data_IF_963751249012
#
_entry.id   IF_963751249012
#
_cell.length_a   1.000
_cell.length_b   1.000
_cell.length_c   1.000
_cell.angle_alpha   90.00
_cell.angle_beta   90.00
_cell.angle_gamma   90.00
#
_symmetry.space_group_name_H-M   'P 1'
#
loop_
_entity.id
_entity.type
_entity.pdbx_description
1 polymer ?
#
# COMPACT_ATOMS: atom_id res chain seq x y z
N UNK A 1 -17.84 -8.07 -4.54
CA UNK A 1 -17.25 -8.69 -4.95
C UNK A 1 -16.06 -8.40 -4.26
N UNK A 2 -15.08 -9.41 -4.18
CA UNK A 2 -13.85 -9.13 -3.43
C UNK A 2 -12.65 -8.68 -4.22
N UNK A 3 -12.88 -7.51 -4.71
CA UNK A 3 -11.70 -6.70 -5.41
C UNK A 3 -10.39 -6.86 -5.02
N UNK A 4 -9.74 -7.81 -5.73
CA UNK A 4 -8.38 -7.87 -6.73
C UNK A 4 -8.04 -8.42 -7.82
N UNK A 5 -9.48 -8.34 -8.43
CA UNK A 5 -9.47 -8.57 -10.31
C UNK A 5 -8.07 -9.41 -10.68
N UNK A 6 -7.77 -8.83 -11.72
CA UNK A 6 -6.64 -9.43 -12.30
C UNK A 6 -5.08 -8.56 -11.56
N UNK A 7 -5.51 -7.61 -10.93
CA UNK A 7 -4.14 -7.24 -9.53
C UNK A 7 -3.71 -8.08 -9.34
N UNK A 8 -3.92 -9.46 -8.28
CA UNK A 8 -3.82 -10.40 -7.46
C UNK A 8 -2.42 -10.44 -7.40
N UNK A 9 -1.67 -10.63 -8.68
CA UNK A 9 -0.53 -11.37 -8.76
C UNK A 9 0.55 -10.33 -8.62
N UNK A 10 -0.11 -9.27 -9.13
CA UNK A 10 0.85 -8.15 -8.82
C UNK A 10 0.98 -7.51 -7.77
N UNK A 11 0.13 -7.44 -6.66
CA UNK A 11 0.23 -7.14 -5.57
C UNK A 11 0.75 -8.28 -5.36
N UNK A 12 0.68 -9.51 -5.02
CA UNK A 12 1.21 -10.66 -4.62
C UNK A 12 2.72 -10.52 -4.64
N UNK A 13 3.17 -10.20 -6.10
CA UNK A 13 4.84 -10.16 -6.78
C UNK A 13 5.28 -9.04 -5.60
N UNK A 14 4.58 -7.81 -5.30
CA UNK A 14 5.39 -6.50 -4.99
C UNK A 14 5.54 -6.97 -3.33
N UNK A 15 4.28 -7.50 -2.43
CA UNK A 15 4.63 -8.01 -1.19
C UNK A 15 5.65 -8.71 -0.82
N UNK A 16 5.95 -9.87 -1.63
CA UNK A 16 7.07 -10.59 -1.89
C UNK A 16 8.28 -9.94 -1.86
N UNK A 17 8.39 -8.94 -2.77
CA UNK A 17 9.78 -8.14 -3.01
C UNK A 17 9.77 -7.98 -1.68
N UNK A 18 9.13 -6.84 -0.72
CA UNK A 18 9.41 -6.54 0.17
C UNK A 18 9.43 -7.17 1.40
N UNK A 19 8.88 -8.39 1.30
CA UNK A 19 9.29 -9.30 2.33
C UNK A 19 10.76 -9.71 2.38
N UNK A 20 11.20 -9.36 1.12
CA UNK A 20 12.78 -10.04 0.81
C UNK A 20 13.75 -8.56 0.95
N UNK A 21 12.95 -7.87 1.36
CA UNK A 21 13.69 -6.37 2.02
C UNK A 21 14.09 -6.58 3.25
N UNK A 22 12.61 -6.89 4.16
CA UNK A 22 12.33 -7.28 5.35
C UNK A 22 13.62 -8.24 5.97
N UNK A 23 13.46 -9.31 5.01
CA UNK A 23 14.77 -10.54 5.26
C UNK A 23 15.89 -9.53 5.29
N UNK A 24 16.21 -8.60 4.10
CA UNK A 24 17.79 -8.19 4.08
C UNK A 24 17.92 -7.11 5.15
N UNK A 25 17.30 -6.71 5.76
CA UNK A 25 17.67 -5.76 7.04
C UNK A 25 17.85 -6.66 8.21
N UNK A 26 17.06 -7.85 8.44
CA UNK A 26 17.19 -8.31 9.26
C UNK A 26 18.74 -9.61 9.47
N UNK A 27 19.62 -9.67 8.00
CA UNK A 27 20.64 -10.06 7.85
C UNK A 27 21.64 -8.59 7.83
N UNK A 28 20.93 -7.40 7.80
CA UNK A 28 21.91 -6.36 7.79
C UNK A 28 22.39 -5.86 9.34
N UNK A 29 21.24 -6.37 10.15
CA UNK A 29 21.82 -6.08 11.81
C UNK A 29 22.39 -7.33 11.71
N UNK A 30 22.17 -8.86 11.79
CA UNK A 30 22.82 -9.97 12.27
C UNK A 30 24.61 -9.70 12.17
N UNK A 31 24.53 -8.93 10.25
CA UNK A 31 26.33 -8.49 10.01
C UNK A 31 26.59 -7.39 10.81
N UNK A 32 26.01 -6.68 11.87
CA UNK A 32 26.30 -5.49 12.18
C UNK A 32 26.85 -4.30 10.79
N UNK A 33 26.20 -4.40 10.25
CA UNK A 33 26.22 -3.43 9.10
C UNK A 33 25.99 -1.87 9.52
N UNK A 34 27.03 -0.63 9.04
CA UNK A 34 27.00 0.06 8.96
C UNK A 34 25.16 0.94 9.50
N UNK A 35 25.20 1.50 10.22
CA UNK A 35 23.72 2.14 10.37
C UNK A 35 22.83 2.91 8.91
N UNK A 36 23.73 3.55 8.63
CA UNK A 36 23.20 4.66 7.23
C UNK A 36 23.15 4.13 6.43
N UNK A 37 23.37 2.61 5.99
CA UNK A 37 22.86 1.43 4.92
C UNK A 37 21.94 0.83 5.56
N UNK A 38 21.56 0.62 6.93
CA UNK A 38 20.22 -0.34 7.08
C UNK A 38 19.50 0.90 6.95
N UNK A 39 19.30 2.29 7.53
CA UNK A 39 18.54 3.14 7.27
C UNK A 39 18.03 3.49 5.69
N UNK A 40 19.14 3.47 4.82
CA UNK A 40 18.90 3.43 3.28
C UNK A 40 17.83 2.10 3.13
N UNK A 41 18.22 1.18 3.82
CA UNK A 41 17.20 -0.27 2.83
C UNK A 41 16.04 -0.23 3.72
N UNK A 42 16.24 0.62 4.89
CA UNK A 42 14.31 0.82 5.88
C UNK A 42 13.51 1.71 4.61
N UNK A 43 14.18 3.13 4.30
CA UNK A 43 13.50 3.80 3.65
C UNK A 43 13.24 3.34 2.10
N UNK A 44 14.26 2.31 1.48
CA UNK A 44 13.56 1.87 0.57
C UNK A 44 12.46 0.71 0.69
N UNK A 45 12.25 0.17 1.66
CA UNK A 45 11.22 -1.05 2.03
C UNK A 45 10.00 -0.04 2.41
N UNK A 46 9.76 1.44 3.03
CA UNK A 46 8.63 2.47 3.17
C UNK A 46 8.53 2.79 2.20
N UNK A 47 9.15 2.93 1.02
CA UNK A 47 8.61 3.39 -0.32
C UNK A 47 8.08 2.68 -1.04
N UNK A 48 8.80 1.39 -1.12
CA UNK A 48 7.76 0.14 -1.67
C UNK A 48 6.53 -0.37 -1.41
N UNK A 49 6.17 -0.40 0.30
CA UNK A 49 4.93 -0.31 1.04
C UNK A 49 4.26 1.17 0.54
N UNK A 50 4.47 2.77 0.33
CA UNK A 50 3.92 3.56 -0.04
C UNK A 50 3.24 3.27 -1.58
N UNK A 51 4.03 2.96 -2.17
CA UNK A 51 4.01 2.70 -3.29
C UNK A 51 2.72 1.42 -3.87
N UNK A 52 2.57 0.28 -2.30
CA UNK A 52 1.56 -0.45 -2.86
C UNK A 52 0.20 0.07 -2.54
N UNK A 53 0.09 1.04 -1.34
CA UNK A 53 -0.47 1.32 -0.66
C UNK A 53 -1.56 2.39 -1.55
N UNK A 54 -0.50 3.18 -2.49
CA UNK A 54 -1.57 4.15 -3.64
C UNK A 54 -2.10 3.20 -4.52
N UNK A 55 -1.56 1.49 -4.82
CA UNK A 55 -1.92 0.96 -6.04
C UNK A 55 -3.12 0.57 -5.60
N UNK A 56 -3.39 0.42 -4.60
CA UNK A 56 -4.71 -0.40 -4.09
C UNK A 56 -5.88 0.89 -3.55
N UNK A 57 -5.37 1.68 -3.13
CA UNK A 57 -6.21 3.21 -3.31
C UNK A 57 -7.07 3.45 -4.55
N UNK A 58 -5.65 3.51 -5.45
CA UNK A 58 -6.07 3.19 -7.23
C UNK A 58 -7.29 2.99 -7.67
N UNK A 59 -7.22 1.33 -7.40
CA UNK A 59 -8.42 0.50 -7.36
C UNK A 59 -9.41 0.73 -6.51
N UNK A 60 -9.32 1.21 -5.11
CA UNK A 60 -10.80 1.14 -4.11
C UNK A 60 -11.33 2.44 -4.70
N UNK A 61 -10.93 3.34 -5.54
CA UNK A 61 -11.36 4.55 -5.85
C UNK A 61 -11.76 4.25 -7.68
N UNK A 62 -11.18 3.44 -8.46
CA UNK A 62 -11.61 3.35 -9.72
C UNK A 62 -12.87 1.89 -9.54
N UNK A 63 -13.39 1.44 -8.25
CA UNK A 63 -14.13 0.02 -8.71
C UNK A 63 -14.87 0.68 -7.70
N UNK A 64 -15.05 0.95 -5.99
CA UNK A 64 -15.68 1.11 -5.09
C UNK A 64 -16.30 2.16 -5.03
N UNK A 65 -15.25 3.47 -5.14
CA UNK A 65 -16.41 4.73 -5.19
C UNK A 65 -16.85 5.55 -6.53
N UNK A 66 -16.38 4.70 -7.69
CA UNK A 66 -16.99 5.12 -8.96
C UNK A 66 -18.47 4.76 -9.11
N UNK A 67 -18.44 3.07 -8.33
CA UNK A 67 -19.86 2.69 -8.43
C UNK A 67 -20.35 2.90 -7.45
N UNK A 68 -20.10 3.30 -6.34
CA UNK A 68 -21.31 4.29 -5.05
C UNK A 68 -21.51 5.76 -5.85
N UNK A 69 -20.85 6.53 -6.58
CA UNK A 69 -20.68 7.57 -7.35
C UNK A 69 -21.86 7.38 -8.28
N UNK A 70 -21.86 6.41 -9.25
CA UNK A 70 -23.29 6.10 -9.89
C UNK A 70 -24.14 6.15 -9.77
N UNK A 71 -24.50 5.26 -8.15
CA UNK A 71 -25.55 4.61 -7.28
C UNK A 71 -26.64 5.62 -6.61
N UNK A 72 -25.31 6.69 -6.37
CA UNK A 72 -25.74 7.97 -5.55
C UNK A 72 -26.58 7.67 -4.08
N UNK A 73 -26.54 8.69 -3.17
CA UNK A 73 -27.05 8.85 -1.84
C UNK A 73 -26.34 8.64 -1.05
N UNK A 74 -26.65 8.19 -0.09
CA UNK A 74 -25.81 7.94 1.20
C UNK A 74 -24.16 7.40 1.43
N UNK A 75 -24.75 6.03 0.43
CA UNK A 75 -23.70 4.95 0.24
C UNK A 75 -22.84 6.07 -0.75
N UNK A 76 -22.69 6.79 -1.25
CA UNK A 76 -21.31 7.73 -1.99
C UNK A 76 -20.62 8.16 -1.77
N UNK A 77 -21.37 9.16 -0.20
CA UNK A 77 -20.96 9.77 0.69
C UNK A 77 -19.77 9.45 1.64
N UNK A 78 -20.67 8.07 1.86
CA UNK A 78 -19.98 7.20 3.07
C UNK A 78 -18.78 6.30 2.07
N UNK A 79 -18.43 5.98 0.92
CA UNK A 79 -17.26 5.72 0.29
C UNK A 79 -16.32 6.39 -0.04
N UNK A 80 -16.48 7.87 -0.08
CA UNK A 80 -15.96 8.77 -0.99
C UNK A 80 -14.94 9.34 0.82
N UNK A 81 -15.72 9.26 1.90
CA UNK A 81 -15.52 9.33 3.36
C UNK A 81 -14.23 8.18 4.11
N UNK A 82 -14.50 7.10 3.60
CA UNK A 82 -14.17 6.02 3.63
C UNK A 82 -12.26 6.07 2.93
N UNK A 83 -12.50 6.61 1.92
CA UNK A 83 -11.47 6.68 1.07
C UNK A 83 -10.45 7.96 1.24
N UNK A 84 -11.00 9.01 1.95
CA UNK A 84 -10.51 10.38 2.34
C UNK A 84 -9.97 10.12 3.98
N UNK A 85 -10.03 9.45 4.47
CA UNK A 85 -9.87 8.73 5.94
C UNK A 85 -8.56 7.68 5.30
N UNK A 86 -8.26 6.74 4.67
CA UNK A 86 -7.19 5.77 4.61
C UNK A 86 -5.98 6.92 3.67
N UNK A 87 -6.56 7.88 3.12
CA UNK A 87 -5.31 8.71 2.25
C UNK A 87 -4.86 9.58 3.59
N UNK A 88 -5.44 9.98 4.09
CA UNK A 88 -4.87 10.66 5.41
C UNK A 88 -4.07 10.45 6.45
N UNK A 89 -4.54 8.25 6.74
CA UNK A 89 -3.50 7.73 7.41
C UNK A 89 -2.17 7.84 6.52
N UNK A 90 -2.37 7.47 5.15
CA UNK A 90 -1.22 7.21 4.46
C UNK A 90 -0.55 8.90 4.48
N UNK A 91 -0.61 9.56 4.62
CA UNK A 91 -0.12 11.10 4.37
C UNK A 91 0.63 11.42 5.41
N UNK A 92 0.30 10.80 6.60
CA UNK A 92 0.77 11.15 8.08
C UNK A 92 1.92 9.61 8.54
N UNK A 93 1.85 8.75 7.51
CA UNK A 93 3.43 7.69 7.93
C UNK A 93 4.51 8.14 7.11
#
# INVERSE_FOLDING_TARGET
>A
MTGYGSEREAYLKRLRRIEGQIRGLQRMVEQDKYCIDILTQVSAATKALQSFSLELLDEHLATCVVQAAAAGGDEADLKVREASDAIARLVRS
#
